data_IF_797540939316
#
_entry.id   IF_797540939316
#
_cell.length_a   1.000
_cell.length_b   1.000
_cell.length_c   1.000
_cell.angle_alpha   90.00
_cell.angle_beta   90.00
_cell.angle_gamma   90.00
#
_symmetry.space_group_name_H-M   'P 1'
#
loop_
_entity.id
_entity.type
_entity.pdbx_description
1 polymer ?
#
# COMPACT_ATOMS: atom_id res chain seq x y z
N UNK A 1 -11.45 -18.64 -0.99
CA UNK A 1 -10.00 -18.87 -1.92
C UNK A 1 -9.32 -18.91 -0.93
N UNK A 2 -8.34 -19.81 -0.99
CA UNK A 2 -7.41 -20.26 -0.31
C UNK A 2 -6.28 -19.09 -0.05
N UNK A 3 -5.60 -18.91 1.46
CA UNK A 3 -3.97 -18.99 2.09
C UNK A 3 -3.11 -18.72 0.68
N UNK A 4 -3.11 -18.69 -0.22
CA UNK A 4 -1.80 -19.28 -1.10
C UNK A 4 -1.48 -18.68 -2.00
N UNK A 5 -1.65 -17.36 -2.34
CA UNK A 5 -1.14 -16.66 -3.23
C UNK A 5 -1.00 -15.13 -3.06
N UNK A 6 -0.18 -15.26 -1.75
CA UNK A 6 -0.42 -13.20 -1.24
C UNK A 6 1.40 -13.44 -1.86
N UNK A 7 1.32 -12.09 -3.17
CA UNK A 7 2.91 -11.77 -3.44
C UNK A 7 2.78 -11.22 -2.67
N UNK A 8 4.65 -11.20 -2.55
CA UNK A 8 5.12 -10.91 -1.43
C UNK A 8 5.47 -8.90 -1.66
N UNK A 9 4.39 -8.59 -1.50
CA UNK A 9 4.64 -7.19 -1.26
C UNK A 9 5.47 -6.02 -0.31
N UNK A 10 6.04 -6.18 -0.60
CA UNK A 10 7.04 -5.06 0.10
C UNK A 10 6.23 -3.86 1.23
N UNK A 11 6.03 -4.22 2.21
CA UNK A 11 5.62 -2.99 3.16
C UNK A 11 6.14 -2.00 3.24
N UNK A 12 5.61 -0.80 3.61
CA UNK A 12 5.88 0.50 3.57
C UNK A 12 7.20 1.26 4.43
N UNK A 13 7.80 1.76 4.49
CA UNK A 13 9.23 1.85 5.33
C UNK A 13 9.30 3.35 5.63
N UNK A 14 9.00 3.61 6.79
CA UNK A 14 9.36 5.20 7.09
C UNK A 14 11.15 5.30 6.63
N UNK A 15 11.97 5.02 7.25
CA UNK A 15 13.24 4.56 6.32
C UNK A 15 13.65 3.71 5.33
N UNK A 16 13.13 3.77 4.30
CA UNK A 16 13.39 2.13 3.19
C UNK A 16 14.88 2.23 3.33
N UNK A 17 15.28 1.24 2.57
CA UNK A 17 16.27 0.81 2.02
C UNK A 17 17.17 1.23 0.74
N UNK A 18 15.85 1.52 -0.32
CA UNK A 18 16.26 2.60 -1.60
C UNK A 18 17.46 3.57 -1.21
N UNK A 19 18.07 3.25 -2.78
CA UNK A 19 19.21 4.20 -2.93
C UNK A 19 18.61 6.13 -2.86
N UNK A 20 19.37 6.55 -3.64
CA UNK A 20 18.76 7.80 -3.62
C UNK A 20 19.20 8.47 -5.07
N UNK A 21 19.47 7.00 -6.16
CA UNK A 21 20.60 7.84 -7.40
C UNK A 21 19.92 8.00 -8.64
N UNK A 22 18.73 7.97 -8.34
CA UNK A 22 17.75 8.35 -9.38
C UNK A 22 15.84 9.07 -8.33
N UNK A 23 15.61 9.47 -9.54
CA UNK A 23 14.47 10.26 -9.25
C UNK A 23 13.15 9.32 -8.82
N UNK A 24 12.98 8.09 -9.47
CA UNK A 24 12.57 7.28 -9.43
C UNK A 24 12.87 6.52 -8.28
N UNK A 25 14.06 6.07 -7.58
CA UNK A 25 14.09 6.08 -6.11
C UNK A 25 13.63 6.72 -5.07
N UNK A 26 14.07 8.32 -5.50
CA UNK A 26 13.68 9.27 -4.52
C UNK A 26 11.81 9.65 -4.37
N UNK A 27 11.27 9.32 -5.50
CA UNK A 27 10.23 8.59 -5.33
C UNK A 27 9.25 7.76 -4.71
N UNK A 28 10.00 6.86 -5.18
CA UNK A 28 10.06 4.83 -4.12
C UNK A 28 10.33 5.82 -2.21
N UNK A 29 11.10 6.50 -2.10
CA UNK A 29 11.20 6.77 -1.02
C UNK A 29 10.15 7.66 -0.03
N UNK A 30 9.96 8.59 -0.71
CA UNK A 30 9.05 9.52 -0.43
C UNK A 30 7.57 8.49 -0.58
N UNK A 31 7.33 7.89 -0.86
CA UNK A 31 5.88 7.06 -1.19
C UNK A 31 5.77 6.02 -0.06
N UNK A 32 7.18 5.32 0.08
CA UNK A 32 7.19 4.43 1.27
C UNK A 32 6.91 4.83 2.52
N UNK A 33 7.69 6.41 2.72
CA UNK A 33 7.64 6.99 3.92
C UNK A 33 6.21 7.61 4.69
N UNK A 34 5.71 8.16 3.08
CA UNK A 34 4.25 9.19 3.61
C UNK A 34 3.29 7.62 3.61
N UNK A 35 3.63 6.65 2.88
CA UNK A 35 2.19 5.07 3.50
C UNK A 35 2.95 4.50 4.70
N UNK A 36 4.11 4.50 5.38
CA UNK A 36 4.39 4.39 6.27
C UNK A 36 3.92 4.95 7.75
N UNK A 37 4.30 6.37 7.34
CA UNK A 37 2.87 7.18 8.58
C UNK A 37 1.28 7.27 8.65
N UNK A 38 0.86 6.88 7.13
CA UNK A 38 -0.06 6.40 7.61
C UNK A 38 -1.24 5.61 8.06
N UNK A 39 0.32 4.47 7.74
CA UNK A 39 -0.43 2.89 8.33
C UNK A 39 0.38 2.96 9.76
N UNK A 40 0.90 3.86 10.42
CA UNK A 40 1.62 3.60 11.43
C UNK A 40 0.72 4.25 12.91
N UNK A 41 -0.53 5.43 12.46
CA UNK A 41 -0.90 5.88 13.95
C UNK A 41 -2.74 6.16 13.08
N UNK A 42 -3.08 4.87 13.95
CA UNK A 42 -4.55 4.23 12.92
C UNK A 42 -5.52 5.77 13.55
N UNK A 43 -5.50 6.34 14.00
CA UNK A 43 -6.53 7.79 13.70
C UNK A 43 -6.01 8.49 12.39
N UNK A 44 -5.14 9.02 12.18
CA UNK A 44 -4.53 9.21 11.00
C UNK A 44 -4.61 8.86 9.74
N UNK A 45 -4.49 7.36 9.39
CA UNK A 45 -5.10 6.16 8.56
C UNK A 45 -6.59 6.44 8.52
N UNK A 46 -7.11 6.33 9.41
CA UNK A 46 -8.94 6.21 9.17
C UNK A 46 -9.51 7.65 8.91
N UNK A 47 -8.62 8.62 9.58
CA UNK A 47 -9.46 9.83 9.22
C UNK A 47 -9.17 9.98 7.66
N UNK A 48 -8.01 9.83 7.23
CA UNK A 48 -7.41 10.12 5.70
C UNK A 48 -8.26 9.03 4.75
N UNK A 49 -8.71 7.80 5.29
CA UNK A 49 -9.37 6.55 4.49
C UNK A 49 -10.88 6.50 4.89
N UNK A 50 -12.10 7.37 5.88
CA UNK A 50 -12.80 7.47 5.74
C UNK A 50 -13.88 7.91 4.91
N UNK A 51 -13.20 9.26 4.63
CA UNK A 51 -13.90 10.06 3.12
C UNK A 51 -14.29 9.35 1.85
N UNK A 52 -13.40 8.01 2.12
CA UNK A 52 -13.50 7.07 0.80
C UNK A 52 -14.33 5.96 1.36
N UNK A 53 -14.92 5.56 2.02
CA UNK A 53 -15.95 4.63 2.37
C UNK A 53 -14.88 3.60 2.91
N UNK A 54 -13.38 3.51 3.57
CA UNK A 54 -12.34 2.67 3.69
C UNK A 54 -13.47 2.28 5.25
N UNK A 55 -13.75 0.53 5.94
CA UNK A 55 -14.10 0.15 7.16
C UNK A 55 -13.22 0.76 7.92
N UNK A 56 -13.27 1.07 9.29
CA UNK A 56 -12.59 0.90 10.02
C UNK A 56 -11.63 -0.18 10.73
N UNK A 57 -10.28 -0.32 10.86
CA UNK A 57 -9.32 -1.45 10.45
C UNK A 57 -8.45 -0.79 10.37
N UNK A 58 -7.14 -1.73 11.03
CA UNK A 58 -5.88 -1.40 10.70
C UNK A 58 -4.86 -1.30 9.17
N UNK A 59 -4.87 0.00 8.94
CA UNK A 59 -4.38 0.23 7.81
C UNK A 59 -2.98 -0.34 7.49
N UNK A 60 -3.27 -0.88 6.08
CA UNK A 60 -1.62 -1.97 5.76
C UNK A 60 -1.55 -0.99 4.77
N UNK A 61 0.00 -1.04 4.43
CA UNK A 61 0.50 0.06 3.53
C UNK A 61 1.98 -1.10 3.05
N UNK A 62 2.06 -0.74 1.25
CA UNK A 62 2.95 -1.19 0.51
C UNK A 62 3.34 -0.57 -0.66
N UNK A 63 4.53 -1.13 -0.84
CA UNK A 63 5.40 -0.47 -2.29
C UNK A 63 5.64 -1.71 -3.13
N UNK A 64 6.19 -1.07 -4.43
CA UNK A 64 6.31 -2.02 -5.97
C UNK A 64 5.27 -3.16 -6.03
N UNK A 65 3.96 -3.01 -5.36
CA UNK A 65 2.75 -4.04 -5.89
C UNK A 65 2.65 -4.49 -7.42
N UNK A 66 2.92 -5.75 -7.66
CA UNK A 66 2.43 -6.07 -9.18
C UNK A 66 1.21 -6.71 -9.46
N UNK A 67 0.36 -6.35 -10.01
CA UNK A 67 -0.82 -6.80 -10.44
C UNK A 67 -1.01 -7.26 -11.84
N UNK A 68 -1.47 -8.42 -12.11
CA UNK A 68 -2.19 -9.04 -13.55
C UNK A 68 -3.17 -8.79 -13.70
N UNK A 69 -3.80 -7.68 -14.76
CA UNK A 69 -5.50 -7.67 -15.12
C UNK A 69 -5.81 -8.68 -15.93
N UNK A 70 -6.57 -8.95 -15.91
CA UNK A 70 -7.51 -9.83 -16.81
C UNK A 70 -7.69 -10.02 -18.37
N UNK A 71 -6.62 -8.80 -18.77
CA UNK A 71 -6.44 -8.47 -20.27
C UNK A 71 -5.02 -8.99 -20.44
N UNK A 72 -4.30 -9.48 -19.56
CA UNK A 72 -2.77 -9.53 -19.11
C UNK A 72 -1.93 -8.91 -19.51
N UNK A 73 -2.10 -7.62 -18.95
CA UNK A 73 -1.39 -6.30 -18.82
C UNK A 73 -1.06 -6.78 -17.21
N UNK A 74 0.30 -5.98 -17.06
CA UNK A 74 0.75 -6.07 -15.58
C UNK A 74 0.74 -4.50 -14.90
N UNK A 75 0.86 -4.24 -14.41
CA UNK A 75 0.21 -2.87 -13.45
C UNK A 75 1.40 -2.64 -12.29
N UNK A 76 2.01 -1.90 -12.21
CA UNK A 76 2.55 -1.75 -10.81
C UNK A 76 3.04 0.08 -10.25
N UNK A 77 1.36 -0.08 -9.35
CA UNK A 77 1.69 0.65 -8.51
C UNK A 77 2.47 1.24 -8.30
N UNK A 78 2.88 2.75 -7.21
CA UNK A 78 4.24 2.87 -6.57
C UNK A 78 3.59 2.69 -5.01
N UNK A 79 2.06 2.70 -4.65
CA UNK A 79 1.62 2.16 -3.63
C UNK A 79 0.73 1.68 -3.49
N UNK A 80 0.29 1.08 -2.44
CA UNK A 80 -1.04 0.46 -2.08
C UNK A 80 -0.80 0.25 -0.31
N UNK A 81 -2.66 1.19 -0.23
CA UNK A 81 -3.20 0.94 1.05
C UNK A 81 -4.52 0.28 1.10
N UNK A 82 -4.34 -0.84 2.34
CA UNK A 82 -5.31 -1.38 2.23
C UNK A 82 -6.22 -1.76 3.66
N UNK A 83 -7.34 -1.89 3.74
CA UNK A 83 -8.08 -2.18 5.05
C UNK A 83 -8.71 -3.54 5.13
N UNK A 84 -8.76 -4.58 5.75
CA UNK A 84 -9.38 -5.84 5.93
C UNK A 84 -9.81 -5.55 7.67
N UNK A 85 -11.16 -6.34 7.59
CA UNK A 85 -12.33 -6.01 8.71
C UNK A 85 -13.27 -7.83 8.39
N UNK A 86 -13.26 -8.62 8.87
CA UNK A 86 -13.56 -9.46 8.85
C UNK A 86 -13.35 -10.39 7.33
N UNK A 87 -14.37 -10.51 6.38
CA UNK A 87 -14.96 -10.67 5.45
C UNK A 87 -14.57 -9.64 4.04
N UNK A 88 -14.25 -8.36 4.64
CA UNK A 88 -14.37 -7.34 3.45
C UNK A 88 -12.83 -6.91 3.97
N UNK A 89 -12.28 -6.55 2.21
CA UNK A 89 -11.60 -5.83 2.11
C UNK A 89 -11.86 -4.21 1.10
N UNK A 90 -10.79 -3.07 1.99
CA UNK A 90 -10.86 -2.06 0.61
C UNK A 90 -9.31 -1.55 0.00
N UNK A 91 -9.22 -1.76 -0.77
CA UNK A 91 -7.69 -1.24 -1.38
C UNK A 91 -7.64 -0.06 -2.51
N UNK A 92 -6.69 0.69 -1.54
CA UNK A 92 -6.33 1.55 -2.86
C UNK A 92 -5.36 1.98 -3.64
N UNK A 93 -4.70 2.52 -4.30
CA UNK A 93 -3.30 2.93 -5.29
C UNK A 93 -3.16 4.41 -5.22
N UNK A 94 -1.75 4.58 -5.11
CA UNK A 94 -1.51 5.72 -5.88
C UNK A 94 -1.31 5.54 -7.18
#
# INVERSE_FOLDING_TARGET
MNERDTPSWESARLIPVSGIRNAGEEERRATSALLAVLSAVDEFGLAFTKPYGAPKGRLQAYIEVTFELADGRSIRPDGLIQTVRGKKSWTAFD
#
